data_IF_450392182496
#
_entry.id   IF_450392182496
#
_cell.length_a   1.000
_cell.length_b   1.000
_cell.length_c   1.000
_cell.angle_alpha   90.00
_cell.angle_beta   90.00
_cell.angle_gamma   90.00
#
_symmetry.space_group_name_H-M   'P 1'
#
loop_
_entity.id
_entity.type
_entity.pdbx_description
1 polymer ?
#
# COMPACT_ATOMS: atom_id res chain seq x y z
N UNK A 1 7.22 10.31 -18.61
CA UNK A 1 8.03 9.86 -16.64
C UNK A 1 9.69 10.18 -17.33
N UNK A 2 10.00 11.40 -16.35
CA UNK A 2 11.12 11.56 -16.45
C UNK A 2 12.18 10.34 -15.61
N UNK A 3 13.06 10.43 -15.69
CA UNK A 3 14.10 9.67 -14.92
C UNK A 3 14.03 9.87 -13.17
N UNK A 4 13.72 10.96 -12.96
CA UNK A 4 13.92 11.17 -11.32
C UNK A 4 12.44 10.85 -11.52
N UNK A 5 11.29 11.34 -11.63
CA UNK A 5 9.52 10.68 -11.30
C UNK A 5 9.74 9.50 -10.74
N UNK A 6 10.59 8.09 -12.11
CA UNK A 6 10.39 7.38 -12.26
C UNK A 6 11.08 6.39 -11.13
N UNK A 7 12.28 7.24 -10.81
CA UNK A 7 12.83 6.87 -9.43
C UNK A 7 12.55 6.88 -8.32
N UNK A 8 11.41 7.92 -7.80
CA UNK A 8 10.50 8.25 -7.00
C UNK A 8 9.45 6.90 -6.93
N UNK A 9 8.78 7.25 -7.73
CA UNK A 9 7.87 6.23 -7.83
C UNK A 9 7.77 5.02 -8.01
N UNK A 10 8.78 4.16 -8.21
CA UNK A 10 9.14 2.78 -8.07
C UNK A 10 9.60 2.66 -6.61
N UNK A 11 10.91 3.33 -6.00
CA UNK A 11 10.99 3.30 -4.61
C UNK A 11 10.02 3.18 -4.20
N UNK A 12 8.91 3.86 -4.30
CA UNK A 12 7.56 4.18 -3.17
C UNK A 12 7.30 2.78 -3.76
N UNK A 13 6.72 2.21 -4.46
CA UNK A 13 5.92 0.74 -4.48
C UNK A 13 6.97 -0.19 -4.05
N UNK A 14 8.36 -0.25 -4.23
CA UNK A 14 9.09 -1.07 -3.55
C UNK A 14 9.07 -1.23 -2.10
N UNK A 15 8.78 -0.42 -1.59
CA UNK A 15 8.47 0.15 0.20
C UNK A 15 7.36 -0.44 0.61
N UNK A 16 5.81 -0.13 -0.70
CA UNK A 16 4.72 -0.74 0.20
C UNK A 16 4.82 -2.10 -0.49
N UNK A 17 5.51 -3.21 -1.46
CA UNK A 17 5.22 -4.71 -1.91
C UNK A 17 6.41 -5.28 -0.19
N UNK A 18 7.48 -4.78 0.07
CA UNK A 18 8.71 -4.87 1.10
C UNK A 18 7.46 -5.00 2.98
N UNK A 19 6.61 -4.17 2.59
CA UNK A 19 5.81 -3.69 4.11
C UNK A 19 4.91 -4.96 3.76
N UNK A 20 4.57 -5.32 2.82
CA UNK A 20 2.98 -6.54 2.66
C UNK A 20 3.92 -8.25 2.51
N UNK A 21 4.74 -8.26 2.91
CA UNK A 21 5.46 -9.83 3.16
C UNK A 21 5.14 -10.39 4.21
N UNK A 22 4.89 -11.70 4.07
CA UNK A 22 4.27 -12.68 5.56
C UNK A 22 5.76 -12.08 6.66
N UNK A 23 6.65 -11.66 6.30
CA UNK A 23 7.63 -11.27 7.62
C UNK A 23 7.95 -10.01 8.16
N UNK A 24 7.07 -9.03 7.28
CA UNK A 24 6.87 -7.88 7.72
C UNK A 24 6.39 -7.47 8.76
N UNK A 25 6.40 -6.44 9.79
CA UNK A 25 5.94 -6.05 10.89
C UNK A 25 4.53 -5.37 10.43
N UNK A 26 3.46 -5.80 11.30
CA UNK A 26 2.55 -5.19 11.51
C UNK A 26 2.07 -3.59 11.45
N UNK A 27 3.50 -2.51 11.49
CA UNK A 27 3.47 -0.99 11.64
C UNK A 27 4.15 -0.55 10.44
N UNK A 28 4.99 -1.68 9.55
CA UNK A 28 5.78 -1.01 8.73
C UNK A 28 5.13 -0.78 7.47
N UNK A 29 3.68 -1.41 6.75
CA UNK A 29 2.77 -1.02 6.20
C UNK A 29 2.35 0.65 5.97
N UNK A 30 2.02 1.05 7.48
CA UNK A 30 1.85 2.30 7.85
C UNK A 30 2.78 3.15 7.94
N UNK A 31 4.13 2.51 7.96
CA UNK A 31 5.10 3.89 7.91
C UNK A 31 5.64 4.05 6.41
N UNK A 32 5.76 2.72 5.75
CA UNK A 32 5.63 3.30 4.32
C UNK A 32 4.43 4.13 3.84
N UNK A 33 3.27 4.08 3.97
CA UNK A 33 2.17 5.03 3.46
C UNK A 33 2.11 6.47 3.86
N UNK A 34 2.49 6.28 5.44
CA UNK A 34 3.35 7.82 6.09
C UNK A 34 4.24 8.36 5.37
N UNK A 35 5.30 8.19 4.99
CA UNK A 35 6.54 8.28 4.39
C UNK A 35 6.17 8.67 2.61
N UNK A 36 5.25 7.70 1.88
CA UNK A 36 5.03 8.57 1.00
C UNK A 36 3.65 9.36 0.38
N UNK A 37 3.31 9.37 1.29
CA UNK A 37 2.13 10.33 1.15
C UNK A 37 1.55 11.47 2.08
N UNK A 38 2.28 11.32 3.18
CA UNK A 38 1.97 11.90 4.00
C UNK A 38 3.00 12.75 4.48
N UNK A 39 4.33 12.31 4.15
CA UNK A 39 5.95 13.46 4.65
C UNK A 39 6.86 12.84 3.52
N UNK A 40 6.49 14.23 3.42
CA UNK A 40 7.59 15.04 2.01
C UNK A 40 9.17 15.20 2.98
N UNK A 41 9.20 15.92 4.26
CA UNK A 41 10.17 16.24 4.72
C UNK A 41 10.94 14.63 5.59
N UNK A 42 10.21 13.66 6.16
CA UNK A 42 11.12 12.25 6.41
C UNK A 42 10.68 12.44 7.72
N UNK A 43 9.67 12.80 8.41
CA UNK A 43 9.23 12.70 9.77
C UNK A 43 8.57 11.22 10.40
N UNK A 44 8.90 11.34 11.44
CA UNK A 44 8.17 10.15 11.68
C UNK A 44 6.87 10.20 12.24
N UNK A 45 5.65 8.99 11.79
CA UNK A 45 4.54 9.16 12.14
C UNK A 45 3.96 9.37 13.46
N UNK A 46 3.05 10.84 13.78
CA UNK A 46 2.52 10.29 15.22
C UNK A 46 1.48 9.40 15.54
N UNK A 47 1.24 9.34 17.03
CA UNK A 47 0.34 7.48 17.30
C UNK A 47 -1.34 8.09 16.68
N UNK A 48 -1.49 9.11 16.52
CA UNK A 48 -2.85 9.85 15.98
C UNK A 48 -3.16 9.21 14.66
N UNK A 49 -1.67 10.11 14.21
CA UNK A 49 -1.94 10.37 12.60
C UNK A 49 -1.34 8.17 11.81
N UNK A 50 -0.55 7.78 12.59
CA UNK A 50 -0.63 6.11 12.71
C UNK A 50 -1.93 5.80 12.53
N UNK A 51 -2.46 5.85 13.67
CA UNK A 51 -4.11 5.24 13.66
C UNK A 51 -5.01 5.63 12.35
N UNK A 52 -4.94 7.14 12.18
CA UNK A 52 -5.76 7.19 10.53
C UNK A 52 -5.20 6.23 9.70
N UNK A 53 -3.38 6.15 9.79
CA UNK A 53 -3.60 5.49 8.30
C UNK A 53 -3.48 4.19 8.34
N UNK A 54 -3.57 3.12 9.86
CA UNK A 54 -4.16 1.87 10.08
C UNK A 54 -5.47 1.49 9.90
N UNK A 55 -6.22 2.56 9.75
CA UNK A 55 -7.77 2.56 9.74
C UNK A 55 -8.17 2.41 8.15
N UNK A 56 -7.37 3.45 7.45
CA UNK A 56 -7.42 3.75 6.06
C UNK A 56 -6.80 2.82 5.10
N UNK A 57 -5.65 1.91 5.48
CA UNK A 57 -5.18 1.11 5.45
C UNK A 57 -4.98 0.17 6.08
N UNK A 58 -6.03 -0.59 6.67
CA UNK A 58 -5.52 -1.77 7.75
C UNK A 58 -4.79 -2.56 7.24
N UNK A 59 -3.97 -3.54 6.89
CA UNK A 59 -3.04 -3.93 6.66
C UNK A 59 -3.50 -5.28 6.48
N UNK A 60 -4.85 -5.82 7.19
CA UNK A 60 -5.84 -6.48 6.56
C UNK A 60 -6.15 -6.52 5.27
N UNK A 61 -6.87 -5.07 4.59
CA UNK A 61 -7.25 -4.83 3.54
C UNK A 61 -6.59 -4.78 2.42
N UNK A 62 -4.94 -4.25 2.61
CA UNK A 62 -4.19 -4.23 1.73
C UNK A 62 -3.81 -5.33 1.14
N UNK A 63 -3.70 -6.78 2.57
CA UNK A 63 -3.41 -7.68 2.04
C UNK A 63 -4.02 -8.75 1.46
N UNK A 64 -5.45 -8.40 1.72
CA UNK A 64 -7.09 -9.39 1.82
C UNK A 64 -6.58 -8.97 -0.06
N UNK A 65 -7.06 -7.70 -0.38
CA UNK A 65 -6.46 -7.76 -1.75
C UNK A 65 -5.90 -7.88 -2.83
N UNK A 66 -4.27 -8.03 -2.12
CA UNK A 66 -3.37 -8.36 -2.52
C UNK A 66 -3.40 -9.81 -3.00
N UNK A 67 -4.18 -11.00 -2.41
CA UNK A 67 -4.67 -11.82 -1.74
C UNK A 67 -5.75 -12.18 -3.24
N UNK A 68 -6.83 -11.63 -3.07
CA UNK A 68 -7.27 -11.84 -4.06
C UNK A 68 -7.41 -11.49 -5.69
N UNK A 69 -6.87 -10.59 -5.47
CA UNK A 69 -6.25 -10.21 -6.78
C UNK A 69 -4.55 -11.28 -7.59
N UNK A 70 -4.30 -12.05 -6.61
CA UNK A 70 -3.14 -13.28 -7.43
C UNK A 70 -3.43 -14.57 -7.22
N UNK A 71 -5.34 -14.41 -7.07
CA UNK A 71 -6.29 -15.68 -7.24
C UNK A 71 -7.08 -15.71 -8.65
N UNK A 72 -7.15 -14.12 -9.05
CA UNK A 72 -7.77 -13.91 -10.41
C UNK A 72 -6.82 -13.97 -11.30
N UNK A 73 -8.32 -14.85 -12.16
CA UNK A 73 -7.63 -15.36 -13.80
C UNK A 73 -7.19 -14.27 -14.61
N UNK A 74 -6.17 -14.82 -15.91
CA UNK A 74 -5.61 -13.93 -16.67
C UNK A 74 -6.85 -13.17 -17.06
N UNK A 75 -7.81 -13.39 -17.84
CA UNK A 75 -9.04 -13.21 -18.51
C UNK A 75 -9.87 -12.17 -17.70
N UNK A 76 -9.79 -12.23 -16.42
CA UNK A 76 -10.32 -11.25 -15.89
C UNK A 76 -9.62 -9.91 -15.67
N UNK A 77 -7.88 -10.04 -15.58
CA UNK A 77 -7.11 -9.30 -14.97
C UNK A 77 -7.71 -8.75 -16.78
N UNK A 78 -7.48 -9.05 -17.84
CA UNK A 78 -7.59 -8.20 -18.72
C UNK A 78 -8.61 -7.49 -19.92
N UNK A 79 -9.82 -8.02 -18.89
CA UNK A 79 -11.26 -7.99 -19.32
C UNK A 79 -11.25 -6.59 -18.30
N UNK A 80 -10.70 -6.31 -17.48
CA UNK A 80 -10.90 -5.39 -16.16
C UNK A 80 -11.90 -5.87 -15.25
N UNK A 81 -12.16 -7.46 -14.91
CA UNK A 81 -13.46 -7.69 -14.54
C UNK A 81 -12.43 -8.19 -13.11
N UNK A 82 -12.13 -7.11 -12.37
CA UNK A 82 -11.87 -7.36 -11.18
C UNK A 82 -12.45 -5.92 -10.00
N UNK A 83 -12.18 -6.00 -8.74
CA UNK A 83 -12.93 -5.16 -8.11
C UNK A 83 -12.25 -5.13 -6.62
N UNK A 84 -11.85 -3.77 -5.80
CA UNK A 84 -11.55 -3.65 -4.75
C UNK A 84 -12.55 -3.93 -3.72
N UNK A 85 -12.68 -4.20 -2.19
CA UNK A 85 -13.01 -3.55 -1.61
C UNK A 85 -13.42 -2.22 -1.41
N UNK A 86 -15.02 -2.12 -1.03
CA UNK A 86 -15.11 -0.40 -0.85
C UNK A 86 -14.86 -0.06 0.59
N UNK A 87 -13.52 0.88 0.67
CA UNK A 87 -13.86 1.56 2.08
C UNK A 87 -15.07 2.26 2.40
N UNK A 88 -15.65 1.59 3.35
CA UNK A 88 -16.89 2.12 4.01
C UNK A 88 -16.52 3.52 4.25
N UNK A 89 -17.43 4.68 4.64
CA UNK A 89 -16.97 5.99 4.71
C UNK A 89 -18.27 6.54 6.21
#
# INVERSE_FOLDING_TARGET
MDERTGKIFYGNIVAYDNAMKPDAKHDELAKAIWRNIFSDDGSEPTYDSATATIQACDGTVCTQESTCLSMTDQESIFSGNFQFTSLNH
#
